data_IF_038868967371
#
_entry.id   IF_038868967371
#
_cell.length_a   1.000
_cell.length_b   1.000
_cell.length_c   1.000
_cell.angle_alpha   90.00
_cell.angle_beta   90.00
_cell.angle_gamma   90.00
#
_symmetry.space_group_name_H-M   'P 1'
#
loop_
_entity.id
_entity.type
_entity.pdbx_description
1 polymer ?
#
# COMPACT_ATOMS: atom_id res chain seq x y z
N UNK A 1 -22.74 -20.77 11.45
CA UNK A 1 -21.20 -21.28 12.17
C UNK A 1 -21.66 -22.64 11.88
N UNK A 2 -20.94 -23.78 11.53
CA UNK A 2 -21.29 -25.08 11.31
C UNK A 2 -19.98 -25.10 12.61
N UNK A 3 -19.97 -25.74 13.84
CA UNK A 3 -18.96 -26.29 14.17
C UNK A 3 -18.27 -27.56 13.43
N UNK A 4 -17.63 -28.02 13.40
CA UNK A 4 -17.06 -28.99 12.53
C UNK A 4 -15.92 -29.41 13.43
N UNK A 5 -16.50 -30.52 14.72
CA UNK A 5 -15.41 -30.18 15.62
C UNK A 5 -14.42 -31.64 15.43
N UNK A 6 -13.88 -32.04 13.95
CA UNK A 6 -13.15 -32.96 13.77
C UNK A 6 -11.95 -32.61 12.43
N UNK A 7 -10.79 -33.13 11.75
CA UNK A 7 -10.15 -32.70 11.08
C UNK A 7 -10.97 -33.57 9.75
N UNK A 8 -11.31 -32.86 8.60
CA UNK A 8 -11.92 -33.47 7.64
C UNK A 8 -11.56 -34.41 6.98
N UNK A 9 -12.11 -35.84 6.84
CA UNK A 9 -11.66 -36.69 6.51
C UNK A 9 -10.01 -36.91 5.11
N UNK A 10 -10.54 -36.18 4.02
CA UNK A 10 -9.15 -36.09 3.23
C UNK A 10 -7.86 -35.34 3.58
N UNK A 11 -8.05 -34.52 4.97
CA UNK A 11 -6.98 -33.84 5.13
C UNK A 11 -6.49 -35.03 6.49
N UNK A 12 -7.21 -35.79 7.37
CA UNK A 12 -6.19 -36.97 8.50
C UNK A 12 -6.11 -37.77 7.46
N UNK A 13 -6.48 -38.45 6.06
CA UNK A 13 -5.85 -39.73 5.27
C UNK A 13 -4.62 -39.00 5.28
N UNK A 14 -4.17 -37.56 4.34
CA UNK A 14 -2.95 -36.95 3.82
C UNK A 14 -2.26 -37.20 5.53
N UNK A 15 -2.44 -36.60 6.79
CA UNK A 15 -1.61 -36.36 7.72
C UNK A 15 -1.03 -37.63 8.08
N UNK A 16 -2.03 -39.10 8.11
CA UNK A 16 -1.50 -40.13 8.12
C UNK A 16 -0.30 -40.49 7.43
N UNK A 17 -0.34 -40.50 6.13
CA UNK A 17 0.51 -40.18 4.92
C UNK A 17 1.82 -39.90 5.28
N UNK A 18 1.82 -38.49 4.82
CA UNK A 18 2.70 -37.14 5.82
C UNK A 18 3.77 -37.54 6.40
N UNK A 19 2.53 -38.50 7.82
CA UNK A 19 3.92 -38.70 8.77
C UNK A 19 4.22 -39.88 9.54
N UNK A 20 4.19 -40.42 8.59
CA UNK A 20 4.05 -42.09 8.32
C UNK A 20 5.67 -42.18 8.45
N UNK A 21 6.04 -43.28 9.38
CA UNK A 21 8.13 -43.18 9.76
C UNK A 21 8.79 -41.99 11.19
N UNK A 22 7.52 -41.48 11.07
CA UNK A 22 8.30 -40.03 11.88
C UNK A 22 8.28 -40.84 13.61
N UNK A 23 9.17 -40.59 14.80
CA UNK A 23 8.96 -41.29 15.84
C UNK A 23 8.03 -40.74 16.62
N UNK A 24 6.80 -41.29 17.40
CA UNK A 24 5.99 -41.00 18.02
C UNK A 24 5.59 -39.45 18.90
N UNK A 25 6.98 -39.38 19.33
CA UNK A 25 7.03 -37.98 19.98
C UNK A 25 7.11 -36.82 18.85
N UNK A 26 7.50 -36.93 17.75
CA UNK A 26 7.54 -36.28 16.60
C UNK A 26 6.21 -36.41 15.90
N UNK A 27 5.55 -37.41 16.14
CA UNK A 27 4.29 -37.67 14.88
C UNK A 27 3.13 -36.60 15.51
N UNK A 28 2.94 -36.28 16.46
CA UNK A 28 1.74 -35.40 17.19
C UNK A 28 2.63 -34.37 16.62
N UNK A 29 3.16 -33.28 16.94
CA UNK A 29 3.97 -32.27 17.10
C UNK A 29 3.83 -31.79 15.20
N UNK A 30 4.11 -32.91 14.59
CA UNK A 30 4.27 -32.29 13.21
C UNK A 30 2.89 -32.61 12.07
N UNK A 31 2.05 -33.55 13.13
CA UNK A 31 0.76 -34.09 12.65
C UNK A 31 -0.17 -32.57 12.46
N UNK A 32 0.05 -31.71 14.14
CA UNK A 32 -0.79 -30.41 14.26
C UNK A 32 0.16 -29.60 13.49
N UNK A 33 0.84 -29.29 13.50
CA UNK A 33 1.77 -28.07 12.53
C UNK A 33 1.17 -28.11 11.07
N UNK A 34 1.02 -29.27 10.32
CA UNK A 34 0.85 -29.44 8.84
C UNK A 34 -1.00 -29.18 9.06
N UNK A 35 -1.31 -29.86 10.08
CA UNK A 35 -2.91 -29.48 10.08
C UNK A 35 -3.56 -28.19 10.23
N UNK A 36 -3.00 -27.73 11.47
CA UNK A 36 -3.25 -25.87 11.31
C UNK A 36 -2.79 -25.66 9.41
N UNK A 37 -1.54 -25.49 8.98
CA UNK A 37 -0.81 -24.88 8.25
C UNK A 37 -2.08 -25.07 7.00
N UNK A 38 -2.42 -26.37 6.86
CA UNK A 38 -3.60 -26.90 5.93
C UNK A 38 -4.87 -25.90 6.09
N UNK A 39 -5.32 -26.01 7.27
CA UNK A 39 -6.59 -25.58 7.44
C UNK A 39 -6.49 -23.75 7.41
N UNK A 40 -5.36 -23.40 7.87
CA UNK A 40 -5.18 -22.18 7.63
C UNK A 40 -5.13 -21.37 5.96
N UNK A 41 -4.21 -22.46 5.21
CA UNK A 41 -4.68 -22.45 3.47
C UNK A 41 -5.63 -22.42 3.02
N UNK A 42 -6.42 -23.24 3.25
CA UNK A 42 -7.71 -23.42 2.85
C UNK A 42 -8.71 -22.42 3.12
N UNK A 43 -9.24 -21.83 4.65
CA UNK A 43 -9.63 -20.80 5.20
C UNK A 43 -9.36 -19.79 3.91
N UNK A 44 -8.31 -19.35 3.66
CA UNK A 44 -7.37 -17.82 2.80
C UNK A 44 -8.17 -18.29 1.01
N UNK A 45 -8.06 -19.59 1.09
CA UNK A 45 -8.92 -19.78 -0.38
C UNK A 45 -10.61 -19.93 -0.53
N UNK A 46 -11.27 -20.12 0.57
CA UNK A 46 -12.31 -19.65 0.88
C UNK A 46 -12.66 -17.81 0.68
N UNK A 47 -11.84 -17.45 1.45
CA UNK A 47 -12.03 -15.88 1.19
C UNK A 47 -11.67 -15.56 -0.08
N UNK A 48 -11.23 -16.37 -1.06
CA UNK A 48 -10.57 -15.60 -2.40
C UNK A 48 -12.17 -16.26 -3.57
N UNK A 49 -12.94 -17.33 -2.30
CA UNK A 49 -14.44 -17.52 -3.46
C UNK A 49 -14.54 -18.75 -3.60
N UNK A 50 -13.57 -20.08 -3.00
CA UNK A 50 -13.60 -21.16 -3.34
C UNK A 50 -15.05 -22.06 -2.12
N UNK A 51 -15.31 -22.74 -2.48
CA UNK A 51 -15.86 -23.77 -1.75
C UNK A 51 -15.27 -24.30 -1.00
N UNK A 52 -15.30 -24.51 0.41
CA UNK A 52 -14.51 -24.80 1.78
C UNK A 52 -14.06 -26.43 1.12
N UNK A 53 -14.74 -27.21 0.62
CA UNK A 53 -14.04 -28.35 -0.10
C UNK A 53 -13.17 -28.52 -1.48
N UNK A 54 -13.41 -27.57 -2.02
CA UNK A 54 -12.17 -27.06 -3.57
C UNK A 54 -11.11 -26.30 -2.37
N UNK A 55 -11.20 -25.30 -1.87
CA UNK A 55 -10.40 -25.15 -0.82
C UNK A 55 -9.54 -25.72 -0.53
N UNK A 56 -9.82 -26.78 0.72
CA UNK A 56 -9.13 -27.64 1.15
C UNK A 56 -8.38 -28.48 0.07
N UNK A 57 -9.25 -29.05 -1.25
CA UNK A 57 -8.84 -30.00 -2.38
C UNK A 57 -6.92 -29.08 -2.89
N UNK A 58 -7.27 -27.65 -2.92
CA UNK A 58 -6.31 -26.98 -3.61
C UNK A 58 -5.16 -26.77 -2.73
N UNK A 59 -5.42 -26.24 -1.13
CA UNK A 59 -4.64 -26.18 -0.27
C UNK A 59 -3.63 -27.62 0.29
N UNK A 60 -4.29 -29.04 0.20
CA UNK A 60 -3.65 -30.18 0.02
C UNK A 60 -2.86 -30.19 -1.45
N UNK A 61 -3.29 -29.85 -2.17
CA UNK A 61 -2.50 -30.08 -3.84
C UNK A 61 -1.68 -29.04 -3.43
N UNK A 62 -1.93 -28.43 -3.10
CA UNK A 62 -0.19 -27.30 -3.19
C UNK A 62 0.40 -27.93 -2.22
N UNK A 63 0.41 -28.42 -1.34
CA UNK A 63 1.13 -28.84 -0.21
C UNK A 63 2.12 -30.23 -1.52
N UNK A 64 1.87 -30.75 -1.77
CA UNK A 64 1.80 -31.36 -2.89
C UNK A 64 1.82 -33.02 -2.58
N UNK A 65 2.21 -33.62 -2.86
CA UNK A 65 2.44 -35.93 -2.24
C UNK A 65 2.58 -35.94 -0.98
N UNK A 66 1.71 -36.41 -0.20
CA UNK A 66 2.21 -36.69 1.25
C UNK A 66 3.59 -37.90 1.41
N UNK A 67 3.93 -38.55 0.40
CA UNK A 67 5.16 -39.54 0.38
C UNK A 67 6.41 -39.18 0.44
N UNK A 68 6.19 -37.59 0.10
CA UNK A 68 7.66 -36.42 -0.59
C UNK A 68 7.95 -35.62 0.84
N UNK A 69 6.32 -34.93 1.18
CA UNK A 69 6.74 -34.94 2.71
C UNK A 69 7.20 -35.81 3.73
N UNK A 70 6.68 -36.98 3.98
CA UNK A 70 7.03 -38.00 4.69
C UNK A 70 8.38 -37.81 4.63
N UNK A 71 9.06 -38.17 3.43
CA UNK A 71 10.42 -38.69 2.72
C UNK A 71 11.34 -37.50 3.53
N UNK A 72 11.04 -36.18 3.31
CA UNK A 72 11.49 -34.97 3.79
C UNK A 72 11.65 -34.99 5.45
N UNK A 73 10.25 -35.00 6.28
CA UNK A 73 10.38 -34.86 7.22
C UNK A 73 11.25 -35.98 8.01
N UNK A 74 10.91 -37.56 7.41
CA UNK A 74 11.77 -38.41 7.80
C UNK A 74 13.54 -38.21 8.35
N UNK A 75 13.92 -37.50 6.67
CA UNK A 75 15.11 -37.06 6.37
C UNK A 75 15.79 -35.74 7.68
N UNK A 76 15.04 -35.37 8.37
CA UNK A 76 15.26 -33.98 9.15
C UNK A 76 15.42 -35.13 10.80
N UNK A 77 14.38 -36.08 10.94
CA UNK A 77 14.11 -36.30 12.27
C UNK A 77 14.83 -37.61 12.50
N UNK A 78 15.13 -38.39 11.36
CA UNK A 78 15.45 -39.87 11.79
C UNK A 78 16.60 -40.28 11.44
N UNK A 79 17.71 -39.17 11.19
CA UNK A 79 18.58 -39.64 10.47
C UNK A 79 19.69 -39.37 11.63
N UNK A 80 21.36 -39.82 11.94
CA UNK A 80 21.93 -40.41 12.89
C UNK A 80 23.14 -38.88 12.83
N UNK A 81 23.40 -38.16 13.63
CA UNK A 81 24.22 -37.01 13.67
C UNK A 81 25.40 -37.22 12.70
N UNK A 82 25.45 -38.26 11.96
CA UNK A 82 26.47 -38.26 11.37
C UNK A 82 26.78 -37.61 9.85
N UNK A 83 25.63 -37.24 9.48
CA UNK A 83 25.52 -36.27 8.51
C UNK A 83 25.71 -34.36 8.52
N UNK A 84 26.89 -34.24 9.28
CA UNK A 84 26.95 -32.54 9.10
C UNK A 84 27.63 -32.08 8.20
N UNK A 85 27.92 -33.56 7.26
CA UNK A 85 28.90 -32.80 5.66
C UNK A 85 27.99 -33.05 4.54
N UNK A 86 26.99 -34.03 4.61
CA UNK A 86 25.76 -33.99 3.40
C UNK A 86 25.13 -32.47 3.45
N UNK A 87 24.86 -32.16 4.73
CA UNK A 87 23.40 -31.40 5.07
C UNK A 87 24.06 -30.28 4.81
N UNK A 88 25.56 -29.68 4.77
CA UNK A 88 26.24 -28.65 3.88
C UNK A 88 26.59 -28.49 2.19
N UNK A 89 25.69 -29.84 1.88
CA UNK A 89 25.81 -29.63 0.27
C UNK A 89 24.05 -30.05 0.06
N UNK A 90 23.49 -30.37 0.88
CA UNK A 90 21.78 -29.76 0.48
C UNK A 90 21.63 -28.46 1.21
N UNK A 91 22.03 -27.87 1.97
CA UNK A 91 22.25 -26.64 2.36
C UNK A 91 22.98 -25.73 1.12
N UNK A 92 23.97 -26.49 0.65
CA UNK A 92 24.39 -25.41 -0.31
C UNK A 92 24.04 -25.63 -1.67
N UNK A 93 22.85 -26.71 -2.41
CA UNK A 93 21.82 -26.86 -2.88
C UNK A 93 20.94 -25.56 -2.57
N UNK A 94 20.38 -25.94 -1.24
CA UNK A 94 19.09 -25.48 -0.54
C UNK A 94 19.54 -23.59 -0.50
N UNK A 95 20.51 -23.31 -0.42
CA UNK A 95 20.51 -21.95 -0.61
C UNK A 95 21.32 -21.51 -1.40
N UNK A 96 21.73 -22.55 -3.08
CA UNK A 96 22.18 -22.40 -4.25
C UNK A 96 20.64 -22.09 -4.97
N UNK A 97 19.71 -22.76 -4.77
CA UNK A 97 18.71 -22.98 -5.24
C UNK A 97 17.50 -21.22 -4.96
N UNK A 98 17.50 -21.01 -3.26
CA UNK A 98 17.23 -19.77 -2.56
C UNK A 98 18.34 -18.23 -3.00
N UNK A 99 19.16 -18.63 -3.41
CA UNK A 99 20.10 -17.70 -4.07
C UNK A 99 20.02 -17.08 -5.37
N UNK A 100 19.15 -18.39 -6.28
CA UNK A 100 19.04 -18.25 -7.27
C UNK A 100 17.39 -17.99 -7.88
N UNK A 101 16.58 -18.09 -6.62
CA UNK A 101 15.30 -17.59 -6.19
C UNK A 101 15.37 -16.21 -5.89
N UNK A 102 16.85 -15.63 -5.31
CA UNK A 102 16.64 -14.21 -4.72
C UNK A 102 17.04 -13.74 -6.02
N UNK A 103 16.16 -13.86 -7.13
CA UNK A 103 16.65 -12.63 -7.91
C UNK A 103 16.72 -11.20 -7.53
N UNK A 104 17.55 -9.91 -7.49
CA UNK A 104 16.89 -8.73 -7.13
C UNK A 104 16.05 -8.33 -7.39
N UNK A 105 15.06 -8.02 -6.44
CA UNK A 105 13.44 -7.90 -6.85
C UNK A 105 13.75 -6.09 -8.20
N UNK A 106 13.58 -6.21 -9.21
CA UNK A 106 13.70 -5.23 -10.09
C UNK A 106 13.71 -3.80 -9.52
N UNK A 107 14.57 -2.59 -9.47
CA UNK A 107 14.27 -1.72 -9.43
C UNK A 107 13.86 -0.67 -10.64
N UNK A 108 13.03 -0.16 -10.60
CA UNK A 108 12.66 1.09 -11.20
C UNK A 108 12.50 1.96 -10.91
N UNK A 109 13.41 2.93 -11.79
CA UNK A 109 13.51 4.66 -10.77
C UNK A 109 12.11 5.10 -12.28
N UNK A 110 11.21 6.11 -11.26
CA UNK A 110 10.32 7.17 -11.97
C UNK A 110 10.83 8.29 -12.08
N UNK A 111 10.82 9.22 -13.03
CA UNK A 111 11.44 10.32 -13.35
C UNK A 111 10.09 11.44 -12.17
N UNK A 112 10.71 11.89 -11.43
CA UNK A 112 9.09 13.17 -11.37
C UNK A 112 9.62 14.47 -11.24
N UNK A 113 9.03 15.30 -12.07
CA UNK A 113 8.99 16.59 -12.09
C UNK A 113 7.85 17.21 -11.26
N UNK A 114 8.87 18.28 -10.32
CA UNK A 114 8.38 19.11 -9.31
C UNK A 114 7.43 19.98 -10.10
N UNK A 115 7.64 20.56 -11.12
CA UNK A 115 6.88 21.90 -11.60
C UNK A 115 5.55 21.62 -12.61
N UNK A 116 4.98 21.69 -12.68
CA UNK A 116 3.42 21.81 -13.89
C UNK A 116 3.59 23.04 -14.49
N UNK A 117 3.17 23.34 -15.50
CA UNK A 117 2.36 24.40 -16.12
C UNK A 117 1.29 25.01 -15.35
N UNK A 118 0.52 26.02 -15.14
CA UNK A 118 -0.59 26.29 -14.21
C UNK A 118 -1.84 25.83 -14.95
N UNK A 119 -2.54 25.31 -13.90
CA UNK A 119 -4.09 24.69 -15.09
C UNK A 119 -5.10 25.54 -14.59
N UNK A 120 -6.31 25.79 -15.74
CA UNK A 120 -7.33 26.71 -15.51
C UNK A 120 -8.34 25.73 -15.62
N UNK A 121 -9.41 25.26 -14.88
CA UNK A 121 -10.89 24.57 -14.89
C UNK A 121 -11.77 25.55 -14.83
N UNK A 122 -12.73 25.47 -15.89
CA UNK A 122 -13.85 25.95 -16.10
C UNK A 122 -15.19 24.93 -15.95
N UNK A 123 -16.28 25.35 -16.13
CA UNK A 123 -17.57 24.44 -16.79
C UNK A 123 -17.73 24.58 -17.78
N UNK A 124 -18.32 23.37 -18.44
CA UNK A 124 -18.35 23.52 -20.09
C UNK A 124 -18.87 24.63 -20.77
N UNK A 125 -20.32 25.52 -19.85
CA UNK A 125 -20.71 26.07 -20.52
C UNK A 125 -20.06 27.79 -19.99
N UNK A 126 -19.07 28.07 -19.38
CA UNK A 126 -18.16 28.91 -19.06
C UNK A 126 -17.59 29.00 -20.40
N UNK A 127 -17.19 30.47 -20.50
CA UNK A 127 -16.62 31.18 -21.35
C UNK A 127 -14.68 30.83 -21.33
N UNK A 128 -14.51 29.92 -22.11
CA UNK A 128 -13.63 29.03 -22.83
C UNK A 128 -11.98 29.83 -22.90
N UNK A 129 -11.22 29.72 -21.82
CA UNK A 129 -9.81 30.52 -22.07
C UNK A 129 -9.48 30.53 -23.09
N UNK A 130 -8.64 31.02 -24.38
CA UNK A 130 -7.56 30.71 -25.48
C UNK A 130 -6.41 29.52 -25.07
N UNK A 131 -6.34 28.78 -24.23
CA UNK A 131 -5.33 28.02 -23.79
C UNK A 131 -5.53 26.39 -24.38
N UNK A 132 -4.50 25.59 -24.46
CA UNK A 132 -4.82 24.44 -24.85
C UNK A 132 -5.56 23.99 -23.76
N UNK A 133 -6.25 22.75 -24.59
CA UNK A 133 -7.00 21.84 -23.63
C UNK A 133 -6.48 20.93 -23.01
N UNK A 134 -6.14 19.82 -21.74
CA UNK A 134 -5.84 19.06 -21.19
C UNK A 134 -6.98 17.87 -21.21
N UNK A 135 -8.10 18.43 -20.61
CA UNK A 135 -8.86 17.51 -19.92
C UNK A 135 -10.19 17.90 -20.14
N UNK A 136 -11.03 17.24 -20.98
CA UNK A 136 -12.33 17.34 -21.26
C UNK A 136 -13.21 15.99 -20.99
N UNK A 137 -14.03 16.82 -19.48
CA UNK A 137 -15.12 15.87 -18.91
C UNK A 137 -16.36 16.08 -19.11
N UNK A 138 -17.40 15.66 -19.17
CA UNK A 138 -18.98 16.04 -19.12
C UNK A 138 -18.97 17.64 -17.94
N UNK A 139 -18.00 17.43 -16.97
CA UNK A 139 -18.77 18.47 -15.79
C UNK A 139 -17.42 19.76 -15.85
N UNK A 140 -16.20 19.31 -16.05
CA UNK A 140 -15.39 20.71 -16.77
C UNK A 140 -14.30 20.23 -17.33
N UNK A 141 -13.92 21.15 -18.16
CA UNK A 141 -12.52 21.46 -19.41
C UNK A 141 -11.64 22.40 -18.33
N UNK A 142 -10.10 21.27 -18.51
CA UNK A 142 -9.23 22.04 -17.65
C UNK A 142 -7.93 22.27 -19.10
N UNK A 143 -7.72 23.41 -19.12
CA UNK A 143 -6.79 24.35 -19.92
C UNK A 143 -5.22 24.74 -19.16
N UNK A 144 -3.92 24.15 -20.02
CA UNK A 144 -2.84 24.51 -19.74
C UNK A 144 -2.92 26.01 -20.43
N UNK A 145 -2.07 26.89 -18.34
CA UNK A 145 -1.62 28.03 -18.91
C UNK A 145 0.22 27.81 -18.55
N UNK A 146 0.42 28.22 -20.02
CA UNK A 146 2.14 28.26 -19.61
C UNK A 146 2.44 29.25 -19.52
N UNK A 147 1.99 30.37 -18.62
CA UNK A 147 2.41 32.06 -17.98
C UNK A 147 3.37 31.64 -16.91
N UNK A 148 2.63 30.40 -16.33
CA UNK A 148 3.47 29.92 -15.01
C UNK A 148 3.72 29.11 -14.68
N UNK A 149 4.28 28.62 -13.34
CA UNK A 149 4.14 27.32 -13.27
C UNK A 149 3.66 27.15 -11.90
N UNK A 150 2.88 25.84 -11.49
CA UNK A 150 2.45 25.14 -10.20
C UNK A 150 3.72 24.01 -9.65
N UNK A 151 4.01 23.96 -7.95
CA UNK A 151 4.36 23.07 -7.64
C UNK A 151 3.69 21.71 -7.63
N UNK A 152 4.36 20.75 -8.06
CA UNK A 152 3.60 19.29 -7.27
C UNK A 152 4.54 18.37 -7.64
N UNK A 153 4.11 17.32 -7.52
CA UNK A 153 5.02 15.50 -8.08
C UNK A 153 4.22 15.10 -9.16
N UNK A 154 4.99 14.89 -10.27
CA UNK A 154 4.24 14.81 -11.54
C UNK A 154 5.33 13.46 -11.82
N UNK A 155 4.25 12.48 -12.29
CA UNK A 155 4.93 11.40 -13.27
C UNK A 155 3.98 11.63 -14.45
N UNK A 156 5.01 11.33 -15.45
CA UNK A 156 4.32 11.02 -17.34
C UNK A 156 3.63 9.56 -17.26
N UNK A 157 2.37 9.02 -17.82
CA UNK A 157 2.05 8.10 -18.24
C UNK A 157 2.71 6.93 -18.61
N UNK A 158 3.76 7.15 -19.43
CA UNK A 158 4.69 6.60 -20.33
C UNK A 158 5.26 5.62 -18.98
N UNK A 159 5.94 6.74 -18.02
CA UNK A 159 6.89 5.77 -17.03
C UNK A 159 5.73 5.25 -15.98
N UNK A 160 4.80 5.75 -15.69
CA UNK A 160 3.94 4.94 -15.17
C UNK A 160 3.62 3.26 -15.76
N UNK A 161 3.38 3.21 -17.05
CA UNK A 161 2.29 2.16 -17.54
C UNK A 161 3.92 1.23 -17.81
N UNK A 162 5.27 1.91 -18.17
CA UNK A 162 6.80 0.86 -18.19
C UNK A 162 6.49 0.60 -16.36
N UNK A 163 6.27 1.24 -15.50
CA UNK A 163 6.23 0.58 -13.75
C UNK A 163 5.29 0.09 -13.70
N UNK A 164 4.34 -0.29 -13.70
CA UNK A 164 3.21 -1.05 -13.54
C UNK A 164 3.01 -2.43 -13.94
N UNK A 165 3.83 -2.33 -15.85
CA UNK A 165 3.75 -3.77 -16.25
C UNK A 165 4.29 -5.04 -15.75
N UNK A 166 5.42 -5.00 -14.48
CA UNK A 166 5.89 -5.62 -14.28
C UNK A 166 4.57 -6.45 -13.17
N UNK A 167 3.94 -5.80 -12.40
CA UNK A 167 2.64 -6.07 -11.90
C UNK A 167 1.14 -6.79 -11.91
N UNK A 168 1.86 -6.90 -13.57
CA UNK A 168 0.40 -6.98 -14.26
C UNK A 168 -0.79 -6.46 -14.51
N UNK A 169 -0.87 -4.82 -13.60
CA UNK A 169 -1.34 -3.73 -14.20
C UNK A 169 -1.19 -3.52 -15.03
N UNK A 170 -2.35 -3.06 -16.13
CA UNK A 170 -2.26 -2.67 -17.64
C UNK A 170 -2.65 -1.46 -16.94
N UNK A 171 -1.85 -0.09 -17.72
CA UNK A 171 -2.33 0.90 -18.14
C UNK A 171 -2.17 1.63 -19.34
N UNK A 172 -2.99 1.74 -19.34
CA UNK A 172 -3.76 2.59 -21.34
C UNK A 172 -4.47 3.65 -21.03
N UNK A 173 -3.39 4.63 -21.97
CA UNK A 173 -4.12 5.90 -21.86
C UNK A 173 -5.15 5.36 -23.41
N UNK A 174 -6.18 7.02 -22.99
CA UNK A 174 -6.74 7.16 -24.36
C UNK A 174 -6.17 7.98 -25.64
N UNK A 175 -7.45 7.58 -26.31
CA UNK A 175 -6.76 7.70 -27.93
C UNK A 175 -6.07 9.50 -27.94
N UNK A 176 -7.06 9.87 -27.13
CA UNK A 176 -6.82 11.42 -26.95
C UNK A 176 -5.03 12.04 -25.55
N UNK A 177 -4.98 11.16 -25.06
CA UNK A 177 -4.02 10.97 -24.16
C UNK A 177 -4.49 11.86 -23.18
N UNK A 178 -5.67 12.22 -22.74
CA UNK A 178 -6.57 12.98 -21.61
C UNK A 178 -6.37 11.89 -20.14
N UNK A 179 -6.81 10.66 -20.36
CA UNK A 179 -6.75 9.38 -19.55
C UNK A 179 -6.14 8.32 -19.28
N UNK A 180 -5.69 8.24 -18.56
CA UNK A 180 -5.25 7.11 -18.11
C UNK A 180 -5.66 5.77 -17.67
N UNK A 181 -6.72 4.20 -18.06
CA UNK A 181 -7.52 3.57 -17.48
C UNK A 181 -6.44 2.08 -17.08
N UNK A 182 -6.74 2.00 -15.73
CA UNK A 182 -6.05 0.98 -15.04
C UNK A 182 -6.63 0.00 -15.44
N UNK A 183 -6.11 -1.34 -15.55
CA UNK A 183 -6.72 -3.19 -15.41
C UNK A 183 -5.82 -3.65 -14.62
N UNK A 184 -6.48 -4.61 -14.05
CA UNK A 184 -6.03 -5.58 -13.03
C UNK A 184 -5.42 -7.00 -14.33
N UNK A 185 -4.38 -7.67 -13.63
CA UNK A 185 -4.34 -8.38 -14.18
C UNK A 185 -5.24 -9.52 -15.16
N UNK A 186 -6.07 -9.56 -14.88
CA UNK A 186 -7.79 -10.14 -15.10
C UNK A 186 -8.45 -9.37 -15.99
N UNK A 187 -7.70 -7.98 -16.72
CA UNK A 187 -8.65 -7.10 -17.05
C UNK A 187 -9.98 -6.37 -16.43
N UNK A 188 -9.69 -6.24 -15.28
CA UNK A 188 -11.23 -5.73 -14.53
C UNK A 188 -10.56 -4.48 -14.46
N UNK A 189 -11.33 -3.30 -14.47
CA UNK A 189 -11.71 -1.88 -14.36
C UNK A 189 -10.86 -1.73 -12.75
N UNK A 190 -10.12 -1.36 -12.57
CA UNK A 190 -9.07 -0.81 -11.42
C UNK A 190 -9.44 0.60 -11.39
N UNK A 191 -9.08 1.49 -12.34
CA UNK A 191 -9.92 2.69 -12.30
C UNK A 191 -9.35 3.74 -13.38
N UNK A 192 -9.57 4.96 -13.56
CA UNK A 192 -8.53 5.52 -14.16
C UNK A 192 -8.33 7.40 -13.15
N UNK A 193 -7.32 7.97 -14.22
CA UNK A 193 -6.81 9.32 -13.80
C UNK A 193 -6.70 9.86 -15.34
N UNK A 194 -6.84 11.28 -14.83
CA UNK A 194 -6.41 12.43 -16.14
C UNK A 194 -5.44 12.91 -16.05
N UNK A 195 -4.71 13.24 -16.94
CA UNK A 195 -4.10 14.20 -17.42
C UNK A 195 -3.62 15.42 -16.66
N UNK A 196 -2.71 16.01 -16.31
CA UNK A 196 -2.85 17.09 -14.86
C UNK A 196 -2.76 18.03 -16.14
N UNK A 197 -1.06 17.79 -16.69
CA UNK A 197 -1.12 18.71 -18.31
C UNK A 197 -0.18 17.83 -19.10
N UNK A 198 0.17 18.38 -20.40
CA UNK A 198 0.99 17.66 -21.38
C UNK A 198 2.46 18.62 -21.86
N UNK A 199 3.26 17.95 -22.21
CA UNK A 199 4.79 18.56 -22.37
C UNK A 199 5.46 17.59 -23.36
N UNK A 200 5.40 18.07 -24.60
CA UNK A 200 6.03 17.10 -25.64
C UNK A 200 5.22 16.50 -26.05
N UNK A 201 3.82 16.48 -26.16
CA UNK A 201 3.00 15.62 -26.58
C UNK A 201 2.67 14.05 -25.25
N UNK A 202 3.32 14.61 -24.49
CA UNK A 202 3.48 13.06 -23.22
C UNK A 202 2.56 14.30 -22.05
N UNK A 203 1.71 12.99 -21.43
CA UNK A 203 0.83 13.38 -20.63
C UNK A 203 1.33 13.39 -19.06
N UNK A 204 1.11 13.74 -18.35
CA UNK A 204 1.86 13.83 -16.79
C UNK A 204 0.12 13.89 -16.05
N UNK A 205 0.30 13.03 -14.63
CA UNK A 205 -0.20 12.96 -13.64
C UNK A 205 0.21 13.61 -12.61
N UNK A 206 -0.56 13.89 -11.24
CA UNK A 206 -0.41 13.76 -10.43
C UNK A 206 0.49 12.87 -9.49
N UNK A 207 1.25 12.20 -8.93
CA UNK A 207 1.88 11.38 -8.13
C UNK A 207 1.02 10.60 -7.11
N UNK A 208 0.02 11.81 -6.43
CA UNK A 208 -1.15 11.21 -5.93
C UNK A 208 -1.85 10.03 -5.78
N UNK A 209 -2.40 10.34 -7.77
CA UNK A 209 -2.88 9.47 -8.47
C UNK A 209 -2.41 8.13 -8.37
N UNK A 210 -0.81 7.99 -8.53
CA UNK A 210 -0.89 6.86 -8.77
C UNK A 210 -0.53 5.95 -7.15
N UNK A 211 -0.60 7.03 -6.27
CA UNK A 211 -0.22 6.48 -5.12
C UNK A 211 -1.72 5.81 -4.73
N UNK A 212 -2.59 6.40 -4.79
CA UNK A 212 -3.74 5.99 -4.73
C UNK A 212 -4.25 4.22 -5.40
N UNK A 213 -3.53 4.84 -6.65
CA UNK A 213 -3.87 3.56 -7.20
C UNK A 213 -3.51 2.16 -7.07
N UNK A 214 -2.31 2.25 -6.64
CA UNK A 214 -1.26 1.04 -6.02
C UNK A 214 -1.70 0.99 -4.42
N UNK A 215 -2.34 2.02 -3.77
CA UNK A 215 -3.14 1.46 -2.66
C UNK A 215 -4.01 0.73 -2.57
N UNK A 216 -4.99 1.03 -3.33
CA UNK A 216 -6.78 0.23 -3.55
C UNK A 216 -6.37 -0.24 -4.88
N UNK A 217 -5.97 -0.45 -5.67
CA UNK A 217 -5.78 -1.39 -6.94
C UNK A 217 -5.31 -2.53 -7.07
N UNK A 218 -3.94 -2.76 -6.09
CA UNK A 218 -3.11 -3.84 -5.97
C UNK A 218 -3.70 -4.72 -5.26
N UNK A 219 -3.63 -5.67 -5.57
CA UNK A 219 -3.99 -7.33 -4.52
C UNK A 219 -2.91 -7.68 -3.74
N UNK A 220 -1.57 -6.75 -4.14
CA UNK A 220 0.21 -7.34 -3.41
C UNK A 220 -0.43 -5.89 -2.15
N UNK A 221 0.09 -6.79 -0.73
CA UNK A 221 0.87 -5.48 0.03
C UNK A 221 1.84 -4.54 -0.24
N UNK A 222 1.73 -3.03 -0.47
CA UNK A 222 2.48 -2.39 -0.72
C UNK A 222 3.39 -1.82 0.46
N UNK A 223 4.43 -1.60 0.59
CA UNK A 223 5.41 -1.15 1.77
C UNK A 223 6.59 -0.51 1.25
N UNK A 224 6.51 0.99 2.09
CA UNK A 224 7.39 2.39 1.34
C UNK A 224 8.70 2.20 2.77
N UNK A 225 9.39 2.86 2.19
CA UNK A 225 10.97 2.25 3.14
C UNK A 225 11.70 3.53 2.36
N UNK A 226 12.96 3.88 3.97
CA UNK A 226 13.69 4.83 3.40
C UNK A 226 13.11 6.75 3.19
N UNK A 227 13.40 7.67 4.09
CA UNK A 227 12.99 9.15 3.73
C UNK A 227 14.10 9.41 2.94
N UNK A 228 15.06 9.40 2.62
CA UNK A 228 15.76 9.83 1.67
C UNK A 228 15.84 9.66 0.44
N UNK A 229 15.48 8.45 0.20
CA UNK A 229 15.07 7.68 -1.19
C UNK A 229 13.81 6.34 -0.99
N UNK A 230 12.23 7.20 -1.07
CA UNK A 230 11.49 6.94 -0.57
C UNK A 230 11.37 5.59 -1.96
N UNK A 231 11.33 4.31 -1.41
CA UNK A 231 11.01 2.76 -2.35
C UNK A 231 10.47 2.27 -2.28
N UNK A 232 8.95 2.16 -2.84
CA UNK A 232 7.68 1.40 -2.85
C UNK A 232 8.00 -0.15 -3.19
N UNK A 233 7.94 -0.70 -2.69
CA UNK A 233 8.17 -2.44 -2.78
C UNK A 233 6.97 -3.00 -3.08
N UNK A 234 6.54 -3.25 -3.74
CA UNK A 234 5.66 -4.63 -4.21
C UNK A 234 5.66 -5.50 -4.05
N UNK A 235 6.14 -6.32 -2.85
CA UNK A 235 6.23 -7.77 -2.28
C UNK A 235 6.31 -8.91 -3.65
N UNK A 236 8.24 -8.83 -3.60
CA UNK A 236 8.04 -9.62 -4.68
C UNK A 236 8.16 -9.81 -6.00
N UNK A 237 7.78 -8.56 -6.43
CA UNK A 237 7.32 -8.16 -7.79
C UNK A 237 8.59 -7.08 -8.57
N UNK A 238 8.30 -5.86 -7.57
CA UNK A 238 8.98 -4.94 -8.10
C UNK A 238 9.31 -3.79 -7.07
N UNK A 239 10.68 -3.39 -6.85
CA UNK A 239 10.39 -1.96 -6.28
C UNK A 239 10.59 -0.34 -7.17
N UNK A 240 9.42 0.26 -6.80
CA UNK A 240 9.65 1.60 -7.85
C UNK A 240 10.02 2.33 -6.46
N UNK A 241 11.44 3.28 -7.20
CA UNK A 241 11.58 4.77 -6.74
C UNK A 241 11.18 5.63 -7.42
N UNK A 242 10.58 6.92 -6.64
CA UNK A 242 10.28 8.18 -7.32
C UNK A 242 11.30 8.75 -7.15
N UNK A 243 11.78 9.41 -8.71
CA UNK A 243 13.21 9.72 -8.91
C UNK A 243 12.86 11.67 -8.87
N UNK A 244 13.18 12.53 -8.16
CA UNK A 244 12.92 13.59 -8.48
C UNK A 244 14.38 14.66 -7.45
N UNK A 245 14.40 15.77 -8.03
CA UNK A 245 15.21 16.78 -7.54
C UNK A 245 14.56 17.68 -6.64
N UNK A 246 15.05 18.87 -5.56
CA UNK A 246 14.22 19.68 -5.40
C UNK A 246 14.36 20.00 -3.87
N UNK A 247 14.56 21.28 -3.40
CA UNK A 247 14.24 20.76 -1.38
C UNK A 247 12.99 20.30 -1.24
N UNK A 248 12.82 19.18 -0.25
CA UNK A 248 11.53 18.86 0.51
C UNK A 248 11.20 17.84 -0.58
N UNK A 249 11.70 17.58 -1.79
CA UNK A 249 11.22 16.48 -2.68
C UNK A 249 10.31 15.45 -1.84
N UNK A 250 11.45 14.67 -1.07
CA UNK A 250 11.23 13.69 -0.08
C UNK A 250 10.14 13.90 0.87
N UNK A 251 10.14 14.95 1.31
CA UNK A 251 8.91 15.51 2.72
C UNK A 251 7.73 15.59 1.50
N UNK A 252 7.77 16.38 0.11
CA UNK A 252 6.43 16.10 -0.86
C UNK A 252 6.24 14.60 -0.50
N UNK A 253 6.70 13.73 -1.27
CA UNK A 253 6.31 12.56 -1.40
C UNK A 253 5.45 11.74 -0.10
N UNK A 254 6.23 12.32 0.87
CA UNK A 254 5.63 11.55 2.23
C UNK A 254 4.24 12.42 2.86
N UNK A 255 4.30 13.89 2.48
CA UNK A 255 3.33 13.92 2.21
C UNK A 255 1.72 13.64 1.77
N UNK A 256 1.65 13.24 0.19
CA UNK A 256 0.78 13.16 -1.05
C UNK A 256 0.70 11.51 0.16
N UNK A 257 1.92 10.67 0.29
CA UNK A 257 1.40 9.40 1.24
C UNK A 257 0.33 9.44 1.91
N UNK A 258 0.74 10.56 2.87
CA UNK A 258 0.03 10.88 4.30
C UNK A 258 -1.37 11.27 4.15
N UNK A 259 -1.19 12.21 2.92
CA UNK A 259 -2.73 12.57 2.48
C UNK A 259 -3.27 11.19 2.07
N UNK A 260 -3.10 10.46 1.44
CA UNK A 260 -3.53 9.32 0.97
C UNK A 260 -4.11 8.29 1.83
N UNK A 261 -3.23 7.94 2.40
CA UNK A 261 -3.19 6.94 3.98
C UNK A 261 -4.33 7.45 4.66
N UNK A 262 -4.53 8.80 4.75
CA UNK A 262 -5.68 9.43 5.51
C UNK A 262 -7.40 8.54 5.32
N UNK A 263 -7.45 8.41 3.51
CA UNK A 263 -8.40 8.30 3.64
C UNK A 263 -8.83 6.50 3.54
N UNK A 264 -7.70 5.63 4.84
CA UNK A 264 -8.07 4.53 4.95
C UNK A 264 -8.23 4.75 6.57
N UNK A 265 -7.76 5.82 6.61
CA UNK A 265 -8.09 5.89 8.66
C UNK A 265 -9.83 6.61 8.96
N UNK A 266 -10.51 6.87 7.70
CA UNK A 266 -11.16 7.67 8.40
C UNK A 266 -12.82 7.02 7.35
N UNK A 267 -13.40 6.70 8.28
CA UNK A 267 -14.66 6.01 6.69
C UNK A 267 -15.42 6.77 6.44
N UNK A 268 -15.19 6.76 5.65
CA UNK A 268 -16.04 8.21 5.06
C UNK A 268 -17.59 7.91 4.11
N UNK A 269 -17.33 6.55 4.46
CA UNK A 269 -18.86 5.77 3.62
C UNK A 269 -20.13 6.09 4.54
N UNK A 270 -19.55 6.61 5.95
CA UNK A 270 -20.64 6.97 6.88
C UNK A 270 -21.02 8.10 6.91
N UNK A 271 -20.82 9.31 6.02
CA UNK A 271 -21.18 10.31 5.53
C UNK A 271 -21.46 10.16 4.23
N UNK A 272 -22.44 11.42 3.74
CA UNK A 272 -23.35 11.39 2.62
C UNK A 272 -22.19 11.09 1.30
N UNK A 273 -22.65 10.46 0.29
CA UNK A 273 -22.14 10.39 -0.57
C UNK A 273 -21.15 11.10 -1.77
N UNK A 274 -20.96 12.51 -0.94
CA UNK A 274 -19.94 13.47 -1.29
C UNK A 274 -19.33 13.53 -0.04
N UNK A 275 -17.74 13.35 0.00
CA UNK A 275 -16.91 14.04 1.00
C UNK A 275 -15.97 15.19 0.65
N UNK A 276 -15.44 15.61 1.43
CA UNK A 276 -13.40 16.20 0.96
C UNK A 276 -12.76 16.49 1.84
N UNK A 277 -12.00 16.28 1.84
CA UNK A 277 -10.52 16.67 2.71
C UNK A 277 -10.31 18.03 2.01
N UNK A 278 -9.77 18.42 3.32
CA UNK A 278 -8.60 20.00 3.29
C UNK A 278 -7.72 19.46 4.41
N UNK A 279 -6.57 19.21 3.78
CA UNK A 279 -4.98 19.70 4.42
C UNK A 279 -4.38 21.06 4.17
N UNK A 280 -4.35 21.53 5.88
CA UNK A 280 -3.40 22.43 5.92
C UNK A 280 -2.13 21.84 6.96
N UNK A 281 -1.53 22.76 6.50
CA UNK A 281 0.08 22.82 7.47
C UNK A 281 -0.07 23.40 9.14
N UNK A 282 0.83 22.74 9.46
CA UNK A 282 0.95 23.28 11.78
C UNK A 282 0.41 24.95 11.38
N UNK A 283 -0.35 25.34 12.28
CA UNK A 283 -0.22 27.04 12.27
C UNK A 283 0.79 27.57 13.23
N UNK A 284 1.31 28.83 12.76
CA UNK A 284 2.41 29.17 13.24
C UNK A 284 2.21 28.99 15.14
N UNK A 285 1.21 28.78 15.98
CA UNK A 285 0.70 28.33 17.29
C UNK A 285 1.45 27.39 17.71
N UNK A 286 1.02 26.51 16.61
CA UNK A 286 1.74 24.63 17.10
C UNK A 286 3.36 24.96 17.37
N UNK A 287 3.83 24.07 18.48
CA UNK A 287 4.75 23.94 18.82
C UNK A 287 5.59 22.54 18.28
N UNK A 288 6.89 22.38 18.03
CA UNK A 288 7.73 21.34 18.00
C UNK A 288 7.93 20.67 19.21
N UNK A 289 6.99 19.34 18.97
CA UNK A 289 7.30 18.57 20.11
C UNK A 289 7.99 17.44 19.48
N UNK A 290 9.11 16.77 20.66
CA UNK A 290 10.03 15.35 20.87
C UNK A 290 9.12 14.46 21.02
N UNK A 291 8.93 13.45 20.45
CA UNK A 291 7.90 11.87 20.71
C UNK A 291 8.72 11.20 20.85
N UNK A 292 8.91 10.50 21.75
CA UNK A 292 9.74 8.84 21.23
C UNK A 292 8.83 7.91 21.04
N UNK A 293 9.22 7.09 19.95
CA UNK A 293 8.21 6.32 19.32
C UNK A 293 8.78 4.58 19.55
N UNK A 294 8.30 3.52 19.38
CA UNK A 294 8.85 2.36 19.63
C UNK A 294 9.68 2.08 17.93
N UNK A 295 9.85 2.93 16.92
CA UNK A 295 10.22 2.28 15.87
C UNK A 295 11.76 2.58 15.52
N UNK A 296 12.50 2.31 14.16
CA UNK A 296 13.82 2.39 14.29
C UNK A 296 14.29 3.71 13.74
N UNK A 297 15.39 4.19 13.43
CA UNK A 297 16.02 5.77 12.87
C UNK A 297 15.08 5.27 11.13
N UNK A 298 15.03 6.49 10.88
CA UNK A 298 14.60 6.63 9.52
C UNK A 298 13.15 6.10 8.87
N UNK A 299 12.29 6.45 10.03
CA UNK A 299 10.75 5.81 9.69
C UNK A 299 10.33 7.29 9.67
N UNK A 300 9.12 7.16 8.62
CA UNK A 300 8.47 8.34 8.81
C UNK A 300 7.19 8.57 9.63
N UNK A 301 6.73 8.67 10.29
CA UNK A 301 5.56 9.23 11.16
C UNK A 301 4.75 10.29 10.80
N UNK A 302 3.50 10.08 10.26
CA UNK A 302 2.27 11.47 10.32
C UNK A 302 1.70 11.51 11.68
N UNK A 303 1.33 12.86 11.49
CA UNK A 303 0.67 13.36 13.01
C UNK A 303 -0.81 13.83 12.07
N UNK A 304 -1.53 13.28 12.55
CA UNK A 304 -3.07 13.94 11.70
C UNK A 304 -3.88 14.61 13.02
N UNK A 305 -4.25 15.88 12.86
CA UNK A 305 -5.17 16.43 14.25
C UNK A 305 -6.12 16.97 13.53
N UNK A 306 -7.29 16.33 14.15
CA UNK A 306 -9.14 16.65 13.57
C UNK A 306 -9.25 18.52 13.88
N UNK A 307 -9.51 19.17 13.13
CA UNK A 307 -9.74 20.56 13.31
C UNK A 307 -11.15 20.62 13.77
N UNK A 308 -12.04 20.46 12.26
CA UNK A 308 -13.45 20.67 12.34
C UNK A 308 -13.78 20.25 11.12
N UNK A 309 -14.89 19.63 10.60
CA UNK A 309 -15.67 19.54 9.62
C UNK A 309 -16.68 20.32 9.66
N UNK A 310 -16.18 21.01 8.36
CA UNK A 310 -17.34 22.48 7.79
C UNK A 310 -18.20 21.87 6.83
N UNK A 311 -19.71 21.90 7.01
CA UNK A 311 -20.52 22.12 6.18
C UNK A 311 -20.50 22.89 4.39
N UNK A 312 -20.40 22.13 3.71
CA UNK A 312 -20.13 22.83 2.23
C UNK A 312 -20.91 22.15 1.40
N UNK A 313 -21.23 22.61 -0.13
CA UNK A 313 -22.91 22.51 -0.73
C UNK A 313 -22.06 22.30 -2.07
N UNK A 314 -21.92 21.66 -2.98
CA UNK A 314 -21.32 21.38 -3.84
C UNK A 314 -22.12 22.14 -5.24
N UNK A 315 -21.58 22.65 -6.75
CA UNK A 315 -22.61 23.28 -7.48
C UNK A 315 -23.69 23.02 -7.88
N UNK A 316 -24.06 21.86 -7.67
CA UNK A 316 -25.96 21.29 -7.65
C UNK A 316 -26.56 21.33 -7.02
N UNK A 317 -26.16 21.13 -5.67
CA UNK A 317 -26.56 21.75 -4.32
C UNK A 317 -27.01 20.80 -3.35
N UNK A 318 -25.77 19.48 -3.76
CA UNK A 318 -25.26 18.61 -2.88
C UNK A 318 -24.40 19.11 -1.76
N UNK A 319 -25.34 18.57 -0.64
CA UNK A 319 -24.23 18.65 0.71
C UNK A 319 -23.41 17.83 1.12
N UNK A 320 -22.41 18.37 1.38
CA UNK A 320 -21.16 17.49 1.77
C UNK A 320 -20.34 18.02 2.98
N UNK A 321 -19.45 17.28 3.69
CA UNK A 321 -18.74 17.80 4.83
C UNK A 321 -17.02 17.96 4.23
N UNK A 322 -16.84 19.10 4.20
CA UNK A 322 -15.25 19.32 4.52
C UNK A 322 -14.89 19.16 5.61
N UNK A 323 -13.61 18.05 5.60
CA UNK A 323 -12.61 17.41 6.82
C UNK A 323 -11.65 18.48 6.56
N UNK A 324 -11.32 19.49 8.02
CA UNK A 324 -10.24 19.96 8.40
C UNK A 324 -8.73 19.21 8.87
N UNK A 325 -8.12 18.81 8.34
CA UNK A 325 -7.13 17.77 8.77
C UNK A 325 -5.60 18.87 8.80
N UNK A 326 -5.09 18.67 9.90
CA UNK A 326 -3.59 19.58 10.20
C UNK A 326 -2.93 18.21 9.99
N UNK A 327 -1.77 18.02 9.09
CA UNK A 327 -0.59 17.20 9.05
C UNK A 327 0.75 17.66 9.55
N UNK A 328 0.93 16.65 10.26
CA UNK A 328 2.65 16.67 10.71
C UNK A 328 2.99 15.77 10.19
N UNK A 329 4.69 15.67 9.68
CA UNK A 329 5.08 14.96 9.59
C UNK A 329 6.79 14.89 9.97
N UNK A 330 7.63 13.74 10.44
CA UNK A 330 8.54 13.61 11.17
C UNK A 330 9.33 12.61 10.27
N UNK A 331 10.96 12.36 10.92
CA UNK A 331 11.33 11.28 10.99
C UNK A 331 12.43 10.74 11.85
N UNK A 332 11.92 9.95 12.43
CA UNK A 332 12.48 9.14 13.63
C UNK A 332 14.20 9.26 13.86
N UNK A 333 14.44 9.87 14.89
CA UNK A 333 16.45 10.15 14.94
C UNK A 333 17.10 8.46 15.20
N UNK A 334 18.34 8.69 15.55
CA UNK A 334 18.95 7.38 15.84
C UNK A 334 18.80 6.48 17.31
N UNK A 335 17.62 7.53 17.89
CA UNK A 335 17.28 7.38 19.16
C UNK A 335 15.96 6.80 19.03
N UNK A 336 15.15 6.78 18.25
CA UNK A 336 13.96 6.30 17.72
C UNK A 336 12.81 7.50 18.08
N UNK A 337 13.20 9.05 18.48
CA UNK A 337 12.38 10.07 18.77
C UNK A 337 12.06 10.95 17.39
N UNK A 338 10.82 11.12 17.18
CA UNK A 338 10.29 11.91 16.26
C UNK A 338 10.02 13.51 16.89
N UNK A 339 10.20 14.42 15.71
CA UNK A 339 9.70 15.90 15.79
C UNK A 339 8.55 16.35 15.26
N UNK A 340 7.52 16.80 15.57
CA UNK A 340 6.61 16.90 15.07
C UNK A 340 5.37 18.23 15.73
N UNK A 341 5.29 19.17 14.69
CA UNK A 341 4.73 20.90 15.36
C UNK A 341 3.07 19.83 15.59
N UNK A 342 2.76 20.15 16.92
CA UNK A 342 1.67 19.55 17.00
C UNK A 342 1.26 20.77 18.34
N UNK A 343 -0.77 21.14 18.25
CA UNK A 343 -1.28 21.16 19.62
C UNK A 343 -0.08 21.14 21.33
N UNK A 344 0.00 22.02 21.95
CA UNK A 344 0.55 22.05 23.18
C UNK A 344 -0.33 20.93 24.52
N UNK A 345 -1.37 20.72 23.81
CA UNK A 345 -2.02 20.09 24.55
C UNK A 345 -2.64 18.76 24.05
N UNK A 346 -2.22 18.64 23.05
CA UNK A 346 -2.64 17.18 21.97
C UNK A 346 -2.11 16.09 22.80
N UNK A 347 -3.70 15.21 22.32
CA UNK A 347 -3.89 14.32 22.91
C UNK A 347 -3.91 13.31 21.87
N UNK A 348 -3.15 11.94 22.10
CA UNK A 348 -2.73 10.73 21.40
C UNK A 348 -3.53 10.18 21.19
N UNK A 349 -4.30 9.33 20.24
CA UNK A 349 -5.61 8.15 19.93
C UNK A 349 -4.76 7.76 18.72
N UNK A 350 -5.76 6.38 18.99
CA UNK A 350 -5.65 4.98 17.80
C UNK A 350 -6.70 5.08 17.19
N UNK A 351 -7.92 6.03 17.72
CA UNK A 351 -9.29 5.85 16.96
C UNK A 351 -9.15 7.02 16.27
N UNK A 352 -10.25 6.99 15.51
CA UNK A 352 -11.00 8.22 14.80
C UNK A 352 -11.75 9.18 15.78
N UNK A 353 -11.24 10.41 15.71
CA UNK A 353 -11.60 11.12 17.29
C UNK A 353 -13.18 10.93 17.10
N UNK A 354 -13.62 11.17 17.73
CA UNK A 354 -15.61 11.81 18.02
C UNK A 354 -15.56 13.22 17.45
N UNK A 355 -14.92 14.38 17.91
CA UNK A 355 -15.22 15.68 17.36
C UNK A 355 -13.40 16.18 16.94
N UNK A 356 -13.89 17.28 16.50
CA UNK A 356 -12.87 18.15 16.39
C UNK A 356 -12.10 18.84 17.63
N UNK A 357 -10.48 19.25 17.40
CA UNK A 357 -9.65 19.02 18.53
C UNK A 357 -8.69 19.06 18.77
N UNK A 358 -8.24 18.90 19.98
CA UNK A 358 -6.60 18.23 19.81
C UNK A 358 -6.27 16.78 20.26
N UNK A 359 -7.43 16.22 19.84
CA UNK A 359 -6.88 14.92 19.30
C UNK A 359 -5.99 14.93 18.28
N UNK A 360 -4.91 13.52 18.54
CA UNK A 360 -3.93 13.37 18.00
C UNK A 360 -3.97 11.54 17.11
N UNK A 361 -4.00 11.72 16.05
CA UNK A 361 -3.73 10.36 15.45
C UNK A 361 -2.43 10.16 15.08
N UNK A 362 -1.67 9.28 15.13
CA UNK A 362 -0.07 8.91 15.12
C UNK A 362 0.16 7.56 13.95
N UNK A 363 0.43 8.22 12.49
CA UNK A 363 0.76 6.91 11.76
C UNK A 363 2.07 6.46 11.62
N UNK A 364 2.50 5.35 11.40
CA UNK A 364 3.84 5.25 10.82
C UNK A 364 3.18 5.13 9.46
N UNK A 365 4.22 5.67 8.23
CA UNK A 365 3.95 5.27 6.78
C UNK A 365 4.62 4.48 6.30
N UNK A 366 6.30 4.51 7.28
CA UNK A 366 6.90 3.51 6.48
C UNK A 366 7.04 2.08 7.03
N UNK A 367 7.26 1.19 6.29
CA UNK A 367 7.14 -0.19 6.60
C UNK A 367 5.95 -0.78 7.14
N UNK A 368 4.75 -0.25 6.49
CA UNK A 368 3.17 -0.06 6.78
C UNK A 368 2.83 -0.83 5.71
N UNK A 369 2.10 -1.71 5.77
CA UNK A 369 1.16 -2.11 4.40
C UNK A 369 0.19 -1.29 4.05
N UNK A 370 0.09 -0.32 3.35
CA UNK A 370 -0.52 0.59 2.16
C UNK A 370 -2.12 0.13 2.54
N UNK A 371 -2.23 -0.76 2.05
CA UNK A 371 -3.94 -1.54 2.16
C UNK A 371 -4.46 -2.14 3.36
N UNK A 372 -3.26 -1.57 4.60
CA UNK A 372 -3.91 -2.15 6.29
C UNK A 372 -2.74 -0.90 6.80
N UNK A 373 -3.68 0.56 6.38
CA UNK A 373 -2.53 1.29 6.76
C UNK A 373 -3.07 1.57 8.85
N UNK A 374 -4.29 0.74 9.18
CA UNK A 374 -4.56 0.75 10.32
C UNK A 374 -3.34 0.02 11.50
N UNK A 375 -2.61 -1.12 10.93
CA UNK A 375 -1.42 -1.68 11.42
C UNK A 375 -0.57 -0.70 11.87
N UNK A 376 -0.55 0.40 10.95
CA UNK A 376 0.58 1.59 11.39
C UNK A 376 0.18 2.74 12.62
N UNK A 377 -0.72 2.13 12.99
CA UNK A 377 -1.73 3.71 14.27
C UNK A 377 -0.72 2.62 15.41
N UNK A 378 -0.11 3.72 16.37
CA UNK A 378 0.40 3.97 17.34
C UNK A 378 0.68 4.72 18.07
N UNK A 379 0.47 4.81 19.79
CA UNK A 379 0.84 5.27 20.67
C UNK A 379 2.33 6.07 21.18
N UNK A 380 2.33 7.15 21.79
CA UNK A 380 3.99 7.44 22.00
C UNK A 380 4.47 6.81 23.04
N UNK A 381 5.56 6.27 23.19
CA UNK A 381 6.17 5.84 24.73
C UNK A 381 5.79 6.83 25.67
#
# INVERSE_FOLDING_TARGET
MTTLTGTPAPLEAYLRRATLGLPPERREEVWNELEEHVLCRAEQLEFEGHSPEQALKLALRELGPPLRLSAAMNGVHNMPKLIAFATLTTLAVSAGLYALAQQPVPTMQIPVQTQAPRIQCVKPDDTQPHLPLVVKTGRVNCYQDNSGTQEGLYVSFSEVTKALAPTGIKAESSSDGSTLHFRTALSQPAGATYAVFKRNGESYLDANDLLGLVMYGNPFPVLVSGYEQPVFNLKNVSNIVLNGSGEQFNQRVYRNLAQTAARVFFDFSKYSEIWSYQFSEPAAQTTERLISTPFKPGEVIAAYQWKKSTPAASADGRKYLIQDIVLSLGVTDAQGNVKLKLPQDAKFTTTEPASGGNDVLLARLTNTPLSNMNSGLFLPN
#
